data_IF_418674803233
#
_entry.id   IF_418674803233
#
_cell.length_a   1.000
_cell.length_b   1.000
_cell.length_c   1.000
_cell.angle_alpha   90.00
_cell.angle_beta   90.00
_cell.angle_gamma   90.00
#
_symmetry.space_group_name_H-M   'P 1'
#
loop_
_entity.id
_entity.type
_entity.pdbx_description
1 polymer ?
#
# COMPACT_ATOMS: atom_id res chain seq x y z
N UNK A 1 -13.21 -19.12 -2.00
CA UNK A 1 -12.12 -18.31 -1.46
C UNK A 1 -12.02 -16.79 -2.06
N UNK A 2 -11.72 -16.07 -3.55
CA UNK A 2 -11.30 -14.72 -3.83
C UNK A 2 -12.08 -13.81 -3.29
N UNK A 3 -13.47 -14.13 -3.78
CA UNK A 3 -14.63 -13.48 -3.08
C UNK A 3 -14.31 -13.02 -1.70
N UNK A 4 -14.41 -13.59 -0.96
CA UNK A 4 -14.24 -13.57 0.53
C UNK A 4 -13.29 -12.32 0.82
N UNK A 5 -11.64 -13.00 0.08
CA UNK A 5 -10.73 -12.10 0.20
C UNK A 5 -11.08 -10.55 -0.01
N UNK A 6 -11.38 -10.41 -1.26
CA UNK A 6 -11.90 -8.95 -2.08
C UNK A 6 -12.78 -8.20 -1.16
N UNK A 7 -13.32 -9.12 -0.55
CA UNK A 7 -14.38 -8.31 0.90
C UNK A 7 -13.49 -7.51 1.84
N UNK A 8 -12.61 -8.18 2.48
CA UNK A 8 -11.95 -7.95 3.62
C UNK A 8 -11.24 -6.57 3.47
N UNK A 9 -11.15 -5.52 4.38
CA UNK A 9 -10.45 -4.71 4.59
C UNK A 9 -8.63 -4.58 4.45
N UNK A 10 -8.23 -3.53 4.06
CA UNK A 10 -6.87 -3.81 3.77
C UNK A 10 -5.96 -4.16 5.26
N UNK A 11 -6.58 -3.87 6.19
CA UNK A 11 -6.19 -4.84 8.06
C UNK A 11 -6.02 -6.01 8.16
N UNK A 12 -7.60 -6.08 7.37
CA UNK A 12 -7.79 -7.96 7.30
C UNK A 12 -7.05 -8.60 6.84
N UNK A 13 -6.55 -7.85 5.52
CA UNK A 13 -6.07 -8.58 4.53
C UNK A 13 -4.33 -9.07 5.28
N UNK A 14 -4.00 -7.97 5.80
CA UNK A 14 -2.42 -7.94 6.64
C UNK A 14 -2.50 -8.91 7.50
N UNK A 15 -3.56 -8.86 8.66
CA UNK A 15 -3.93 -10.07 9.54
C UNK A 15 -4.04 -11.32 9.27
N UNK A 16 -4.55 -11.77 7.50
CA UNK A 16 -4.55 -12.93 7.17
C UNK A 16 -3.68 -13.25 6.85
N UNK A 17 -3.02 -12.57 5.93
CA UNK A 17 -1.05 -12.86 5.41
C UNK A 17 -0.67 -13.46 6.74
N UNK A 18 -0.47 -12.55 7.32
CA UNK A 18 0.15 -13.07 8.96
C UNK A 18 0.08 -14.47 9.22
N UNK A 19 -1.43 -14.29 9.40
CA UNK A 19 -2.45 -15.72 9.72
C UNK A 19 -1.46 -17.08 9.16
N UNK A 20 -1.68 -16.45 7.58
CA UNK A 20 -1.29 -17.70 6.53
C UNK A 20 -0.11 -17.63 5.66
N UNK A 21 0.99 -17.46 6.55
CA UNK A 21 2.22 -16.96 5.86
C UNK A 21 2.91 -18.47 5.33
N UNK A 22 2.74 -19.72 5.94
CA UNK A 22 3.40 -21.00 5.67
C UNK A 22 2.40 -21.48 4.27
N UNK A 23 1.56 -21.11 3.75
CA UNK A 23 -0.05 -21.55 3.20
C UNK A 23 0.18 -20.76 2.34
N UNK A 24 1.08 -21.36 1.14
CA UNK A 24 1.45 -20.32 -0.34
C UNK A 24 0.39 -20.31 -1.28
N UNK A 25 -0.59 -21.09 -1.44
CA UNK A 25 -1.77 -20.86 -2.06
C UNK A 25 -2.76 -19.72 -1.29
N UNK A 26 -3.28 -19.72 -0.31
CA UNK A 26 -3.50 -18.29 0.48
C UNK A 26 -2.97 -17.03 0.53
N UNK A 27 -1.62 -17.17 0.96
CA UNK A 27 -0.42 -16.19 1.13
C UNK A 27 -0.87 -15.49 -0.32
N UNK A 28 -0.69 -15.97 -1.68
CA UNK A 28 -0.24 -15.45 -2.62
C UNK A 28 -1.80 -15.02 -3.16
N UNK A 29 -3.21 -15.45 -3.34
CA UNK A 29 -4.25 -15.52 -3.29
C UNK A 29 -4.59 -13.98 -2.31
N UNK A 30 -3.83 -13.70 -1.10
CA UNK A 30 -4.69 -12.51 -0.22
C UNK A 30 -3.40 -11.08 -0.63
N UNK A 31 -2.84 -11.45 -1.00
CA UNK A 31 -1.49 -10.85 -1.83
C UNK A 31 -1.72 -10.05 -2.83
N UNK A 32 -2.05 -10.91 -4.28
CA UNK A 32 -2.59 -10.84 -5.14
C UNK A 32 -4.10 -9.48 -4.91
N UNK A 33 -4.88 -9.99 -4.41
CA UNK A 33 -5.92 -8.91 -3.74
C UNK A 33 -5.46 -7.25 -3.45
N UNK A 34 -4.36 -7.46 -2.55
CA UNK A 34 -3.84 -6.35 -1.56
C UNK A 34 -3.30 -5.67 -3.16
N UNK A 35 -1.97 -6.26 -3.77
CA UNK A 35 -1.89 -5.71 -4.83
C UNK A 35 -2.43 -5.14 -5.85
N UNK A 36 -3.69 -5.59 -6.19
CA UNK A 36 -4.63 -5.11 -7.37
C UNK A 36 -5.46 -3.77 -6.72
N UNK A 37 -5.37 -4.07 -5.17
CA UNK A 37 -6.37 -2.23 -4.93
C UNK A 37 -5.07 -1.13 -5.16
N UNK A 38 -3.63 -1.54 -5.34
CA UNK A 38 -2.54 -0.37 -4.94
C UNK A 38 -2.68 0.51 -6.31
N UNK A 39 -3.42 -0.05 -7.16
CA UNK A 39 -3.02 0.14 -8.56
C UNK A 39 -3.08 1.62 -9.14
N UNK A 40 -3.15 2.41 -8.29
CA UNK A 40 -3.07 3.49 -8.50
C UNK A 40 -2.56 4.64 -7.51
N UNK A 41 -1.39 3.66 -6.62
CA UNK A 41 -0.71 4.52 -5.82
C UNK A 41 0.28 5.42 -6.06
N UNK A 42 0.56 6.64 -6.08
CA UNK A 42 0.57 8.04 -6.29
C UNK A 42 2.43 7.24 -6.34
N UNK A 43 2.95 6.81 -7.54
CA UNK A 43 4.79 6.90 -8.02
C UNK A 43 5.06 8.17 -7.54
N UNK A 44 5.95 8.09 -6.56
CA UNK A 44 7.09 9.16 -6.52
C UNK A 44 8.18 8.66 -7.39
N UNK A 45 9.20 9.97 -7.61
CA UNK A 45 10.22 10.08 -8.64
C UNK A 45 11.05 9.66 -7.90
N UNK A 46 12.31 8.70 -8.83
CA UNK A 46 13.07 7.97 -7.93
C UNK A 46 13.66 9.12 -7.16
N UNK A 47 14.13 9.39 -6.19
CA UNK A 47 14.90 10.63 -5.42
C UNK A 47 16.04 11.16 -6.10
N UNK A 48 16.63 10.24 -6.66
CA UNK A 48 18.21 10.32 -7.58
C UNK A 48 17.84 11.51 -8.69
N UNK A 49 15.95 11.16 -9.00
CA UNK A 49 15.82 12.32 -10.23
C UNK A 49 14.87 13.51 -9.85
N UNK A 50 15.25 13.69 -8.73
CA UNK A 50 14.45 15.04 -7.94
C UNK A 50 15.04 15.85 -7.38
N UNK A 51 14.91 17.34 -8.03
CA UNK A 51 16.04 18.25 -7.22
C UNK A 51 15.54 18.13 -5.25
N UNK A 52 16.51 18.48 -4.41
CA UNK A 52 16.39 18.57 -2.78
C UNK A 52 15.14 19.39 -2.47
N UNK A 53 15.00 20.92 -3.31
CA UNK A 53 13.85 21.41 -3.46
C UNK A 53 12.18 20.52 -3.52
N UNK A 54 12.29 20.12 -4.74
CA UNK A 54 11.16 18.97 -5.07
C UNK A 54 11.00 17.66 -4.00
N UNK A 55 11.80 17.25 -3.70
CA UNK A 55 11.29 16.29 -2.37
C UNK A 55 11.44 17.13 -0.90
N UNK A 56 11.68 18.33 -0.54
CA UNK A 56 11.22 18.98 0.20
C UNK A 56 10.15 19.46 0.10
N UNK A 57 8.92 19.91 -0.96
CA UNK A 57 8.38 20.31 -1.08
C UNK A 57 7.08 19.12 -0.75
N UNK A 58 7.73 17.78 -1.50
CA UNK A 58 6.32 16.96 -1.03
C UNK A 58 6.32 15.90 0.32
N UNK A 59 7.41 16.39 1.32
CA UNK A 59 7.31 16.42 2.15
C UNK A 59 6.66 17.42 3.06
N UNK A 60 6.76 18.57 3.28
CA UNK A 60 6.21 19.86 3.37
C UNK A 60 4.17 19.70 3.18
N UNK A 61 3.90 19.56 2.11
CA UNK A 61 2.93 18.99 1.41
C UNK A 61 1.73 18.06 2.16
N UNK A 62 3.31 16.95 2.63
CA UNK A 62 2.25 15.89 3.16
C UNK A 62 2.39 16.12 4.63
N UNK A 63 3.07 16.76 5.25
CA UNK A 63 3.06 17.13 6.72
C UNK A 63 1.71 18.33 7.43
N UNK A 64 1.54 19.13 6.23
CA UNK A 64 0.53 20.00 6.21
C UNK A 64 -0.36 19.39 6.15
N UNK A 65 -0.93 18.74 4.79
CA UNK A 65 -2.13 17.64 5.08
C UNK A 65 -2.03 16.59 6.53
N UNK A 66 -1.39 16.10 7.15
CA UNK A 66 -1.82 15.57 8.33
C UNK A 66 -2.08 16.48 9.14
N UNK A 67 -1.14 17.79 9.44
CA UNK A 67 -1.82 18.95 10.72
C UNK A 67 -3.14 19.87 10.20
N UNK A 68 -3.50 20.06 8.89
CA UNK A 68 -5.01 19.86 8.59
C UNK A 68 -6.11 19.28 8.81
N UNK A 69 -6.07 17.74 9.38
CA UNK A 69 -6.88 16.58 9.34
C UNK A 69 -6.77 16.16 11.04
#
# INVERSE_FOLDING_TARGET
MKKFLSEMTNSELHQYLSAHRDEEAAFSQALEVLLSRKKDGFKYPAPQTMSYEEVEKIFKDKLNRINEA
#
